data_IF_019461810203
#
_entry.id   IF_019461810203
#
_cell.length_a   1.000
_cell.length_b   1.000
_cell.length_c   1.000
_cell.angle_alpha   90.00
_cell.angle_beta   90.00
_cell.angle_gamma   90.00
#
_symmetry.space_group_name_H-M   'P 1'
#
loop_
_entity.id
_entity.type
_entity.pdbx_description
1 polymer ?
#
# COMPACT_ATOMS: atom_id res chain seq x y z
N UNK A 1 2.18 -16.40 6.03
CA UNK A 1 1.76 -15.26 6.65
C UNK A 1 1.01 -14.36 5.44
N UNK A 2 1.34 -13.68 4.53
CA UNK A 2 0.49 -12.96 3.78
C UNK A 2 -0.21 -13.44 3.12
N UNK A 3 -0.46 -14.98 2.63
CA UNK A 3 -1.16 -15.97 1.89
C UNK A 3 -2.27 -16.46 2.21
N UNK A 4 -2.36 -16.46 3.93
CA UNK A 4 -3.39 -16.41 4.84
C UNK A 4 -4.42 -15.35 5.15
N UNK A 5 -3.90 -13.85 4.42
CA UNK A 5 -4.95 -13.58 4.60
C UNK A 5 -4.58 -12.00 6.30
N UNK A 6 -4.26 -12.79 6.86
CA UNK A 6 -3.50 -11.99 8.02
C UNK A 6 -2.84 -11.05 7.38
N UNK A 7 -2.71 -9.70 8.73
CA UNK A 7 -2.22 -8.48 9.02
C UNK A 7 -0.34 -9.48 8.82
N UNK A 8 0.60 -8.52 8.27
CA UNK A 8 2.03 -9.37 8.74
C UNK A 8 3.07 -8.23 8.11
N UNK A 9 3.89 -8.45 9.38
CA UNK A 9 5.30 -7.66 9.51
C UNK A 9 6.14 -8.04 8.69
N UNK A 10 7.18 -7.99 7.69
CA UNK A 10 8.11 -8.27 6.87
C UNK A 10 9.51 -7.12 7.27
N UNK A 11 10.38 -8.50 8.20
CA UNK A 11 11.39 -7.25 8.62
C UNK A 11 12.77 -7.40 8.09
N UNK A 12 13.47 -7.13 6.91
CA UNK A 12 14.64 -7.54 6.18
C UNK A 12 14.91 -6.18 6.00
N UNK A 13 16.77 -6.27 5.86
CA UNK A 13 17.61 -5.71 5.36
C UNK A 13 17.64 -4.69 4.29
N UNK A 14 17.30 -3.83 4.02
CA UNK A 14 17.31 -3.04 2.93
C UNK A 14 17.97 -3.48 1.61
N UNK A 15 17.33 -3.62 0.20
CA UNK A 15 17.80 -4.45 -1.03
C UNK A 15 17.83 -6.16 -1.05
N UNK A 16 17.05 -6.30 0.25
CA UNK A 16 16.73 -7.72 0.26
C UNK A 16 15.21 -8.67 -0.34
N UNK A 17 14.87 -7.55 -0.95
CA UNK A 17 13.51 -7.83 -1.74
C UNK A 17 12.10 -8.30 -1.48
N UNK A 18 12.15 -7.70 0.40
CA UNK A 18 10.78 -7.73 0.72
C UNK A 18 10.07 -6.93 0.38
N UNK A 19 10.13 -5.83 -0.74
CA UNK A 19 9.28 -5.33 -0.79
C UNK A 19 8.30 -5.98 -2.41
N UNK A 20 8.74 -6.32 -3.27
CA UNK A 20 9.06 -7.05 -4.37
C UNK A 20 8.15 -8.76 -3.96
N UNK A 21 8.63 -9.06 -2.96
CA UNK A 21 8.04 -10.59 -2.33
C UNK A 21 6.67 -10.37 -1.68
N UNK A 22 6.32 -8.76 -1.26
CA UNK A 22 4.82 -7.80 -0.78
C UNK A 22 3.97 -8.33 -2.01
N UNK A 23 4.52 -7.36 -2.80
CA UNK A 23 3.83 -7.67 -4.39
C UNK A 23 3.53 -8.69 -5.03
N UNK A 24 4.41 -9.42 -5.37
CA UNK A 24 3.98 -10.61 -6.06
C UNK A 24 3.07 -11.51 -5.27
N UNK A 25 2.49 -11.79 -3.97
CA UNK A 25 1.19 -12.19 -3.71
C UNK A 25 0.08 -11.46 -4.23
N UNK A 26 0.56 -9.68 -3.71
CA UNK A 26 -0.57 -9.49 -4.04
C UNK A 26 -0.96 -9.95 -5.81
N UNK A 27 -0.02 -9.18 -6.52
CA UNK A 27 -0.60 -9.38 -8.03
C UNK A 27 -0.65 -11.24 -8.19
N UNK A 28 -0.09 -11.78 -8.05
CA UNK A 28 -0.59 -13.25 -8.38
C UNK A 28 -2.72 -13.73 -7.98
N UNK A 29 -2.77 -12.86 -6.84
CA UNK A 29 -4.21 -12.64 -6.23
C UNK A 29 -4.81 -12.09 -7.16
N UNK A 30 -4.53 -10.96 -7.67
CA UNK A 30 -5.17 -10.27 -8.27
C UNK A 30 -5.33 -9.71 -9.74
N UNK A 31 -4.26 -11.22 -10.20
CA UNK A 31 -4.36 -12.17 -11.58
C UNK A 31 -5.45 -13.08 -11.59
N UNK A 32 -5.48 -13.90 -10.44
CA UNK A 32 -6.53 -15.21 -10.57
C UNK A 32 -7.59 -14.81 -10.10
N UNK A 33 -8.20 -13.48 -9.63
CA UNK A 33 -9.38 -13.01 -9.03
C UNK A 33 -9.33 -11.74 -9.90
N UNK A 34 -10.05 -11.63 -11.22
CA UNK A 34 -10.16 -9.90 -11.82
C UNK A 34 -11.25 -9.51 -11.51
N UNK A 35 -10.97 -8.16 -10.79
CA UNK A 35 -12.02 -7.06 -10.57
C UNK A 35 -11.68 -6.20 -11.29
N UNK A 36 -12.57 -5.05 -11.03
CA UNK A 36 -12.38 -3.86 -11.32
C UNK A 36 -12.28 -2.76 -10.31
N UNK A 37 -11.60 -1.81 -10.27
CA UNK A 37 -11.38 -0.30 -9.39
C UNK A 37 -9.58 -0.98 -8.57
N UNK A 38 -9.53 -0.16 -7.46
CA UNK A 38 -8.16 0.26 -6.70
C UNK A 38 -8.40 -0.92 -5.97
N UNK A 39 -7.70 -2.38 -5.91
CA UNK A 39 -7.78 -3.29 -4.64
C UNK A 39 -6.13 -3.32 -3.98
N UNK A 40 -4.74 -3.13 -4.61
CA UNK A 40 -4.19 -2.96 -3.93
C UNK A 40 -3.53 -1.73 -3.47
N UNK A 41 -2.99 -1.28 -1.85
CA UNK A 41 -2.85 0.46 -2.11
C UNK A 41 -0.96 0.19 -1.71
N UNK A 42 -0.21 0.67 -2.25
CA UNK A 42 1.01 0.68 -1.58
C UNK A 42 1.46 2.42 -1.06
N UNK A 43 2.06 2.43 0.44
CA UNK A 43 2.15 3.80 1.14
C UNK A 43 3.47 3.23 1.50
N UNK A 44 4.08 4.36 0.49
CA UNK A 44 5.73 5.14 1.02
C UNK A 44 6.19 6.09 1.71
N UNK A 45 6.74 6.50 2.52
CA UNK A 45 7.01 7.99 3.09
C UNK A 45 7.41 8.62 1.95
N UNK A 46 8.36 7.76 1.57
CA UNK A 46 9.82 8.02 0.42
C UNK A 46 9.27 8.77 -1.00
N UNK A 47 8.91 9.77 -1.20
CA UNK A 47 8.11 9.91 -2.68
C UNK A 47 9.37 9.71 -3.67
N UNK A 48 10.49 9.67 -3.78
CA UNK A 48 11.41 9.40 -4.97
C UNK A 48 11.50 7.95 -5.32
N UNK A 49 11.14 7.10 -3.67
CA UNK A 49 10.86 5.74 -4.13
C UNK A 49 10.09 4.87 -4.94
N UNK A 50 8.50 5.85 -5.03
CA UNK A 50 7.25 5.50 -5.90
C UNK A 50 7.15 5.41 -6.78
N UNK A 51 8.67 6.19 -7.65
CA UNK A 51 9.02 6.23 -9.47
C UNK A 51 9.67 4.73 -9.61
N UNK A 52 10.59 4.92 -8.44
CA UNK A 52 11.27 3.19 -8.57
C UNK A 52 10.60 1.82 -8.53
N UNK A 53 9.11 2.33 -7.58
CA UNK A 53 8.78 1.23 -7.19
C UNK A 53 7.86 0.67 -8.39
N UNK A 54 7.33 1.74 -9.17
CA UNK A 54 6.27 1.69 -10.03
C UNK A 54 7.00 1.01 -11.61
N UNK A 55 8.41 1.92 -11.82
CA UNK A 55 9.28 1.27 -12.85
C UNK A 55 9.81 -0.45 -12.51
N UNK A 56 9.89 -0.75 -11.24
CA UNK A 56 10.34 -1.74 -10.94
C UNK A 56 9.32 -3.46 -10.91
N UNK A 57 8.46 -2.59 -10.80
CA UNK A 57 6.84 -3.88 -11.24
C UNK A 57 6.65 -4.37 -12.60
N UNK A 58 6.85 -2.95 -13.39
CA UNK A 58 6.89 -3.58 -15.17
C UNK A 58 7.03 -4.68 -15.49
N UNK A 59 8.95 -5.21 -14.82
CA UNK A 59 9.27 -6.27 -15.37
C UNK A 59 8.52 -7.52 -14.86
N UNK A 60 7.83 -7.73 -13.59
CA UNK A 60 7.39 -9.07 -12.79
C UNK A 60 6.21 -8.89 -13.96
N UNK A 61 5.20 -8.09 -14.02
CA UNK A 61 3.79 -7.88 -14.84
C UNK A 61 4.03 -8.01 -15.83
N UNK A 62 4.91 -7.71 -16.83
CA UNK A 62 5.52 -8.34 -18.19
C UNK A 62 5.65 -9.72 -18.03
N UNK A 63 6.25 -10.05 -17.18
CA UNK A 63 6.77 -11.98 -17.24
C UNK A 63 5.59 -12.93 -16.86
N UNK A 64 4.16 -12.35 -16.06
CA UNK A 64 3.39 -12.66 -15.58
C UNK A 64 2.71 -12.37 -16.74
N UNK A 65 2.33 -11.80 -17.72
CA UNK A 65 1.17 -11.18 -19.03
C UNK A 65 0.38 -10.58 -18.36
N UNK A 66 0.84 -9.82 -17.10
CA UNK A 66 -0.66 -9.58 -16.53
C UNK A 66 -0.97 -8.13 -16.95
N UNK A 67 -2.10 -8.08 -17.02
CA UNK A 67 -3.00 -6.74 -17.45
C UNK A 67 -3.34 -5.54 -16.62
N UNK A 68 -2.53 -5.99 -15.40
CA UNK A 68 -3.11 -4.97 -14.35
C UNK A 68 -2.16 -3.59 -13.87
N UNK A 69 -3.16 -2.89 -14.14
CA UNK A 69 -2.49 -1.49 -14.06
C UNK A 69 -2.14 -0.89 -13.13
N UNK A 70 -0.88 -0.11 -12.76
CA UNK A 70 0.16 0.43 -11.79
C UNK A 70 -0.46 2.05 -11.88
N UNK A 71 -0.69 2.99 -11.02
CA UNK A 71 -0.76 3.93 -10.64
C UNK A 71 0.44 4.76 -9.83
N UNK A 72 0.86 5.88 -9.94
CA UNK A 72 1.24 6.42 -9.13
C UNK A 72 0.29 7.83 -8.62
N UNK A 73 0.29 7.89 -7.46
CA UNK A 73 -0.25 9.74 -7.00
C UNK A 73 0.11 10.17 -5.77
N UNK A 74 0.95 10.92 -5.92
CA UNK A 74 1.95 11.93 -5.58
C UNK A 74 1.71 13.43 -5.02
N UNK A 75 2.29 14.24 -4.35
CA UNK A 75 2.07 15.50 -4.40
C UNK A 75 2.54 16.20 -5.86
N UNK A 76 3.17 15.34 -6.51
CA UNK A 76 3.48 16.13 -7.94
C UNK A 76 2.73 15.45 -9.21
N UNK A 77 1.65 14.34 -8.91
CA UNK A 77 0.97 14.03 -10.15
C UNK A 77 0.05 15.28 -10.19
N UNK A 78 0.02 15.54 -11.70
CA UNK A 78 -0.82 16.46 -12.20
C UNK A 78 -2.47 16.01 -12.06
N UNK A 79 -2.82 17.43 -12.15
CA UNK A 79 -4.31 17.25 -12.38
C UNK A 79 -5.04 16.25 -13.01
N UNK A 80 -4.99 16.54 -14.40
CA UNK A 80 -4.87 15.59 -15.52
C UNK A 80 -5.01 14.41 -14.89
N UNK A 81 -3.66 13.42 -14.50
CA UNK A 81 -3.24 12.25 -14.32
C UNK A 81 -4.26 11.81 -12.91
N UNK A 82 -4.54 12.71 -12.45
CA UNK A 82 -5.68 12.63 -11.52
C UNK A 82 -6.70 12.65 -11.71
N UNK A 83 -7.62 13.53 -12.37
CA UNK A 83 -8.89 13.35 -13.17
C UNK A 83 -8.84 11.46 -14.10
N UNK A 84 -7.65 11.33 -14.97
CA UNK A 84 -7.88 10.37 -15.21
C UNK A 84 -7.74 9.00 -14.06
N UNK A 85 -7.21 8.85 -13.48
CA UNK A 85 -7.47 7.85 -11.85
C UNK A 85 -8.32 7.79 -12.03
N UNK A 86 -9.04 8.95 -11.21
CA UNK A 86 -10.22 9.09 -11.02
C UNK A 86 -11.68 8.21 -12.45
N UNK A 87 -11.65 8.52 -13.15
CA UNK A 87 -12.56 8.28 -14.06
C UNK A 87 -12.10 6.67 -14.51
N UNK A 88 -10.72 6.17 -14.68
CA UNK A 88 -10.27 4.17 -14.54
C UNK A 88 -9.18 4.45 -13.57
N UNK A 89 -9.50 3.75 -12.53
CA UNK A 89 -8.99 3.61 -11.09
C UNK A 89 -7.93 2.72 -11.77
N UNK A 90 -6.59 2.78 -11.02
CA UNK A 90 -5.62 1.13 -11.51
C UNK A 90 -6.07 0.52 -10.46
N UNK A 91 -5.92 -0.86 -10.49
CA UNK A 91 -5.67 -1.85 -9.64
C UNK A 91 -4.69 -1.76 -8.37
N UNK A 92 -3.48 -1.34 -9.02
CA UNK A 92 -2.41 -1.16 -7.86
C UNK A 92 -2.25 0.32 -7.97
N UNK A 93 -2.10 1.14 -7.05
CA UNK A 93 -2.12 2.39 -6.39
C UNK A 93 -0.55 2.91 -5.94
N UNK A 94 0.34 2.99 -6.29
CA UNK A 94 1.52 3.59 -5.27
C UNK A 94 1.38 5.16 -5.04
N UNK A 95 1.78 5.65 -3.40
CA UNK A 95 0.89 6.95 -3.12
C UNK A 95 1.96 7.07 -1.51
N UNK A 96 1.32 8.48 -1.04
CA UNK A 96 2.51 8.91 0.00
C UNK A 96 1.53 9.04 1.10
N UNK A 97 1.85 8.86 2.35
CA UNK A 97 0.66 9.44 3.67
C UNK A 97 -0.20 10.25 3.37
N UNK A 98 0.77 11.60 3.09
CA UNK A 98 -0.27 12.97 2.96
C UNK A 98 -0.84 13.02 1.40
N UNK A 99 -0.51 11.87 0.27
CA UNK A 99 -1.61 11.93 -0.50
C UNK A 99 -2.70 10.88 -0.32
N UNK A 100 -2.59 9.82 0.33
CA UNK A 100 -3.81 8.92 1.35
C UNK A 100 -4.70 9.96 1.54
N UNK A 101 -4.17 10.90 2.40
CA UNK A 101 -5.31 11.87 3.60
C UNK A 101 -5.86 12.29 2.62
N UNK A 102 -5.47 13.33 1.55
CA UNK A 102 -5.63 13.64 0.20
C UNK A 102 -7.14 12.85 -0.16
N UNK A 103 -6.65 11.87 -0.44
CA UNK A 103 -7.71 11.06 -1.41
C UNK A 103 -9.08 10.78 -0.46
N UNK A 104 -8.69 10.42 0.78
CA UNK A 104 -9.79 10.23 2.16
C UNK A 104 -10.84 11.28 2.19
N UNK A 105 -10.03 12.83 2.11
CA UNK A 105 -10.85 13.63 2.22
C UNK A 105 -11.46 14.28 1.00
N UNK A 106 -11.46 13.88 -0.14
CA UNK A 106 -12.29 14.53 -1.42
C UNK A 106 -12.73 13.25 -1.78
N UNK A 107 -13.65 14.01 -3.20
CA UNK A 107 -14.22 12.51 -3.49
C UNK A 107 -13.46 11.68 -4.31
N UNK A 108 -12.58 11.75 -4.59
CA UNK A 108 -11.35 10.02 -4.66
C UNK A 108 -11.31 9.68 -3.78
N UNK A 109 -12.24 9.49 -2.67
CA UNK A 109 -12.19 8.37 -1.65
C UNK A 109 -13.24 7.32 -2.00
N UNK A 110 -14.47 7.64 -3.00
CA UNK A 110 -14.91 6.16 -3.62
C UNK A 110 -13.68 5.37 -4.41
N UNK A 111 -12.56 5.73 -5.05
CA UNK A 111 -11.92 4.65 -5.50
C UNK A 111 -11.08 4.16 -4.40
N UNK A 112 -11.18 4.30 -3.60
CA UNK A 112 -10.80 3.67 -2.58
C UNK A 112 -11.46 2.45 -1.65
N UNK A 113 -12.55 2.02 -1.89
CA UNK A 113 -13.94 1.66 -1.71
C UNK A 113 -13.52 -0.13 -1.97
N UNK A 114 -13.13 -0.44 -3.04
CA UNK A 114 -12.20 -1.88 -3.48
C UNK A 114 -11.40 -2.24 -2.96
N UNK A 115 -10.40 -1.18 -2.41
CA UNK A 115 -9.18 -1.99 -1.29
C UNK A 115 -8.97 -3.02 -0.31
N UNK A 116 -8.41 -3.82 -1.15
CA UNK A 116 -8.26 -4.97 -0.14
C UNK A 116 -7.03 -5.42 1.16
N UNK A 117 -6.21 -4.66 0.17
CA UNK A 117 -4.68 -5.23 0.84
C UNK A 117 -4.34 -3.62 0.69
N UNK A 118 -3.42 -3.11 1.91
CA UNK A 118 -2.34 -2.40 2.09
C UNK A 118 -0.97 -2.43 2.23
N UNK A 119 -0.02 -2.25 1.50
CA UNK A 119 1.10 -2.35 1.59
C UNK A 119 1.59 -1.00 2.86
N UNK A 120 2.32 -1.05 3.94
CA UNK A 120 3.06 0.22 4.56
C UNK A 120 4.51 -0.31 4.29
N UNK A 121 5.31 0.80 3.23
CA UNK A 121 6.61 0.72 3.23
C UNK A 121 7.66 1.15 4.43
N UNK A 122 8.74 1.03 4.55
CA UNK A 122 9.43 2.11 5.30
C UNK A 122 8.88 2.38 6.87
N UNK A 123 8.22 1.62 7.08
CA UNK A 123 7.75 1.68 8.70
C UNK A 123 8.16 2.62 9.45
N UNK A 124 9.14 2.08 9.76
CA UNK A 124 10.26 2.62 10.52
C UNK A 124 10.48 3.50 10.25
N UNK A 125 10.95 4.18 9.47
CA UNK A 125 10.84 5.74 9.15
C UNK A 125 9.78 6.33 9.51
N UNK A 126 8.41 6.14 10.16
CA UNK A 126 7.43 6.98 10.36
C UNK A 126 7.11 6.62 11.68
N UNK A 127 6.72 5.34 12.27
CA UNK A 127 6.59 4.78 13.22
C UNK A 127 6.54 5.69 14.59
N UNK A 128 6.58 6.34 15.35
CA UNK A 128 6.47 7.34 16.46
C UNK A 128 6.92 8.82 16.42
N UNK A 129 6.60 8.89 14.90
CA UNK A 129 6.11 10.64 14.38
C UNK A 129 5.31 10.84 14.14
N UNK A 130 4.75 11.94 14.22
CA UNK A 130 3.71 13.12 14.35
C UNK A 130 3.18 12.37 12.41
N UNK A 131 3.99 12.62 11.85
CA UNK A 131 3.54 11.85 10.23
C UNK A 131 3.06 10.39 10.06
N UNK A 132 3.86 9.73 11.13
CA UNK A 132 3.26 8.15 11.12
C UNK A 132 1.80 8.40 12.08
N UNK A 133 1.90 9.27 13.11
CA UNK A 133 -0.14 8.96 13.46
C UNK A 133 -0.90 9.72 12.53
N UNK A 134 -0.15 10.58 12.10
CA UNK A 134 -1.35 10.94 10.42
C UNK A 134 -1.84 9.53 9.60
N UNK A 135 -0.83 8.94 9.60
CA UNK A 135 -0.62 7.59 8.75
C UNK A 135 -1.85 7.00 9.35
N UNK A 136 -1.34 6.52 10.17
CA UNK A 136 -2.08 5.69 11.44
C UNK A 136 -3.40 5.46 11.50
N UNK A 137 -4.15 6.92 11.62
CA UNK A 137 -5.64 7.70 11.66
C UNK A 137 -5.99 7.32 9.97
N UNK A 138 -4.95 7.22 8.98
CA UNK A 138 -5.31 7.67 7.68
C UNK A 138 -5.83 6.05 7.39
N UNK A 139 -5.21 5.12 8.31
CA UNK A 139 -5.22 3.67 7.35
C UNK A 139 -6.94 3.20 7.92
N UNK A 140 -7.33 3.46 9.64
CA UNK A 140 -7.94 2.89 10.63
C UNK A 140 -9.57 3.86 9.57
N UNK A 141 -9.39 5.18 9.23
CA UNK A 141 -10.31 5.73 7.86
C UNK A 141 -10.55 5.17 7.06
N UNK A 142 -9.76 4.53 6.21
CA UNK A 142 -9.56 3.84 5.43
C UNK A 142 -10.49 2.38 5.45
N UNK A 143 -10.20 1.27 6.63
CA UNK A 143 -10.23 0.63 6.89
C UNK A 143 -12.41 0.88 7.22
N UNK A 144 -12.85 1.96 7.80
CA UNK A 144 -13.87 2.15 7.94
C UNK A 144 -14.48 2.63 6.46
N UNK A 145 -13.96 2.98 5.69
CA UNK A 145 -14.53 3.11 4.29
C UNK A 145 -14.98 2.37 3.49
N UNK A 146 -13.80 1.47 3.55
CA UNK A 146 -14.17 0.14 3.10
C UNK A 146 -14.73 -0.92 3.90
N UNK A 147 -15.24 -1.08 4.92
CA UNK A 147 -16.26 -1.40 5.63
C UNK A 147 -16.19 -2.78 6.15
N UNK A 148 -15.13 -3.60 5.59
CA UNK A 148 -14.63 -4.83 5.90
C UNK A 148 -12.95 -4.87 6.11
N UNK A 149 -12.77 -5.78 6.65
CA UNK A 149 -11.00 -6.36 7.21
C UNK A 149 -10.41 -5.79 5.96
N UNK A 150 -9.11 -5.37 6.09
CA UNK A 150 -8.31 -4.70 4.79
C UNK A 150 -6.85 -5.65 5.59
N UNK A 151 -6.39 -6.68 4.24
CA UNK A 151 -4.70 -6.85 5.14
C UNK A 151 -3.82 -5.81 5.14
N UNK A 152 -3.56 -5.67 6.16
CA UNK A 152 -2.02 -4.77 5.93
C UNK A 152 -0.84 -5.26 6.06
N UNK A 153 0.14 -5.16 5.28
CA UNK A 153 1.44 -5.66 5.55
C UNK A 153 2.36 -5.08 5.50
N UNK A 154 3.26 -4.66 6.78
CA UNK A 154 4.43 -3.82 6.76
C UNK A 154 5.32 -4.06 6.13
N UNK A 155 6.80 -3.36 5.99
CA UNK A 155 7.95 -3.47 5.72
C UNK A 155 8.99 -3.01 6.24
N UNK A 156 9.46 -3.23 7.04
CA UNK A 156 10.65 -2.61 7.61
C UNK A 156 12.02 -3.19 7.64
N UNK A 157 12.74 -1.92 8.00
CA UNK A 157 14.13 -2.45 7.89
C UNK A 157 14.28 -2.87 9.06
N UNK A 158 15.73 -3.89 9.61
CA UNK A 158 15.53 -4.43 10.96
C UNK A 158 15.93 -3.12 12.09
N UNK A 159 14.80 -3.15 13.05
CA UNK A 159 14.63 -2.59 13.69
C UNK A 159 13.98 -2.67 15.25
N UNK A 160 14.18 -2.13 16.05
CA UNK A 160 13.54 -2.68 17.36
C UNK A 160 12.94 -2.13 18.19
N UNK A 161 11.98 -1.81 19.28
CA UNK A 161 11.06 -3.19 19.08
C UNK A 161 9.86 -3.72 18.01
N UNK A 162 10.03 -4.31 17.59
CA UNK A 162 9.32 -5.57 16.66
C UNK A 162 7.68 -5.27 17.27
N UNK A 163 7.76 -5.64 18.28
CA UNK A 163 6.01 -5.63 18.48
C UNK A 163 5.14 -4.34 18.26
N UNK A 164 6.50 -2.95 18.84
CA UNK A 164 5.81 -1.38 18.75
C UNK A 164 5.30 -1.00 16.84
N UNK A 165 6.07 -1.56 16.19
CA UNK A 165 6.00 -1.63 14.60
C UNK A 165 5.01 -2.24 14.09
N UNK A 166 4.77 -3.49 14.26
CA UNK A 166 3.92 -4.51 14.39
C UNK A 166 2.40 -3.26 14.81
N UNK A 167 2.35 -3.04 15.98
CA UNK A 167 0.95 -2.54 15.95
C UNK A 167 0.92 -1.31 15.58
N UNK A 168 1.93 -0.94 15.46
CA UNK A 168 1.79 0.78 14.26
C UNK A 168 0.85 0.30 13.31
N UNK A 169 0.92 -0.58 12.40
CA UNK A 169 1.06 -1.06 11.15
C UNK A 169 -0.36 -1.70 11.22
N UNK A 170 -0.81 -2.93 12.30
CA UNK A 170 -1.83 -3.78 12.17
C UNK A 170 -2.82 -2.95 13.75
N UNK A 171 -2.66 -1.70 14.38
CA UNK A 171 -4.25 -1.03 15.29
C UNK A 171 -4.11 -2.28 16.22
N UNK A 172 -4.99 -2.21 16.67
CA UNK A 172 -6.03 -3.40 17.59
C UNK A 172 -5.74 -4.74 17.07
N UNK A 173 -5.25 -4.90 15.81
CA UNK A 173 -6.01 -6.29 15.51
C UNK A 173 -4.42 -6.99 15.54
N UNK A 174 -4.51 -8.37 15.23
CA UNK A 174 -3.08 -9.32 15.15
C UNK A 174 -2.59 -9.12 14.18
N UNK A 175 -1.35 -9.55 14.18
CA UNK A 175 -0.29 -9.00 13.12
C UNK A 175 1.27 -10.43 13.42
N UNK A 176 1.40 -10.71 12.32
CA UNK A 176 2.31 -12.28 12.27
C UNK A 176 3.72 -11.26 12.00
N UNK A 177 4.83 -11.65 12.88
CA UNK A 177 5.84 -11.10 12.83
C UNK A 177 6.94 -11.96 12.08
#
# INVERSE_FOLDING_TARGET
>A
AIARGGNTLIQAPTGSGKTLAAFLYGIDRLNAQPGDGLRLLYVSPLKALNYDIERNLRGPLAGLRSELRVGVRTGDTSQKERAAMLRRPPDILITTPESLFLLLTSRARETLRSVETVIVDEVHAVAGTKRGAHLALSLERLDRLVGKPIQRIGLSATQRPLEEIGRFVSGDREIEL
#
